data_IF_690588654335
#
_entry.id   IF_690588654335
#
_cell.length_a   1.000
_cell.length_b   1.000
_cell.length_c   1.000
_cell.angle_alpha   90.00
_cell.angle_beta   90.00
_cell.angle_gamma   90.00
#
_symmetry.space_group_name_H-M   'P 1'
#
loop_
_entity.id
_entity.type
_entity.pdbx_description
1 polymer ?
#
# COMPACT_ATOMS: atom_id res chain seq x y z
N UNK A 1 1.92 -20.95 12.33
CA UNK A 1 2.94 -20.31 12.61
C UNK A 1 1.76 -18.88 13.59
N UNK A 2 2.36 -18.49 14.61
CA UNK A 2 1.74 -17.79 16.25
C UNK A 2 3.04 -17.12 16.40
N UNK A 3 2.51 -15.67 16.54
CA UNK A 3 3.12 -14.68 16.95
C UNK A 3 3.55 -14.91 18.59
N UNK A 4 4.55 -14.74 19.16
CA UNK A 4 4.66 -15.34 20.57
C UNK A 4 4.83 -13.97 21.73
N UNK A 5 4.53 -12.99 21.12
CA UNK A 5 4.41 -11.46 21.48
C UNK A 5 3.39 -10.35 20.74
N UNK A 6 2.50 -9.67 21.20
CA UNK A 6 1.90 -8.70 20.79
C UNK A 6 3.30 -7.68 20.26
N UNK A 7 4.36 -7.17 20.50
CA UNK A 7 5.07 -6.53 20.18
C UNK A 7 5.91 -6.87 19.09
N UNK A 8 5.87 -8.61 18.73
CA UNK A 8 6.46 -8.82 17.31
C UNK A 8 5.22 -9.10 16.13
N UNK A 9 4.25 -9.00 16.37
CA UNK A 9 2.77 -8.95 16.03
C UNK A 9 2.67 -7.54 15.44
N UNK A 10 2.85 -6.48 16.02
CA UNK A 10 3.09 -5.63 15.93
C UNK A 10 4.16 -4.65 14.86
N UNK A 11 5.28 -5.30 15.17
CA UNK A 11 6.44 -5.19 14.34
C UNK A 11 6.27 -5.55 12.82
N UNK A 12 5.74 -6.43 13.06
CA UNK A 12 5.89 -7.08 11.84
C UNK A 12 4.35 -6.72 10.26
N UNK A 13 3.49 -6.03 11.52
CA UNK A 13 2.31 -5.68 10.89
C UNK A 13 2.74 -3.84 10.36
N UNK A 14 3.71 -3.50 11.44
CA UNK A 14 4.17 -2.44 10.85
C UNK A 14 4.78 -2.32 9.35
N UNK A 15 6.12 -2.92 9.25
CA UNK A 15 7.02 -3.30 8.55
C UNK A 15 6.15 -3.68 7.17
N UNK A 16 5.17 -4.62 7.24
CA UNK A 16 4.72 -4.73 6.44
C UNK A 16 3.32 -3.38 5.52
N UNK A 17 2.85 -2.71 6.28
CA UNK A 17 2.52 -1.56 6.32
C UNK A 17 3.24 -0.21 5.43
N UNK A 18 4.52 -0.57 5.75
CA UNK A 18 5.69 0.51 5.08
C UNK A 18 5.81 -0.07 4.38
N UNK A 19 6.21 -1.28 3.87
CA UNK A 19 6.37 -2.07 2.84
C UNK A 19 5.38 -1.52 1.22
N UNK A 20 4.08 -2.39 1.69
CA UNK A 20 2.64 -2.03 1.07
C UNK A 20 2.55 -0.66 0.44
N UNK A 21 2.58 0.56 1.29
CA UNK A 21 2.40 2.03 0.76
C UNK A 21 3.47 2.37 0.28
N UNK A 22 4.82 2.03 0.80
CA UNK A 22 6.05 2.71 -0.20
C UNK A 22 6.51 2.02 -0.77
N UNK A 23 6.87 0.62 -1.31
CA UNK A 23 7.41 -0.07 -2.26
C UNK A 23 6.60 -0.60 -3.27
N UNK A 24 5.26 -1.38 -3.19
CA UNK A 24 4.55 -2.33 -3.55
C UNK A 24 3.72 -1.26 -4.65
N UNK A 25 4.29 -2.14 -5.72
CA UNK A 25 3.28 -1.61 -7.38
C UNK A 25 1.89 -2.17 -7.39
N UNK A 26 1.09 -1.69 -7.92
CA UNK A 26 -0.09 -2.09 -8.15
C UNK A 26 -0.45 -1.71 -9.79
N UNK A 27 -0.92 -2.49 -10.72
CA UNK A 27 -1.32 -2.43 -11.97
C UNK A 27 -2.75 -0.97 -12.04
N UNK A 28 -3.55 -1.75 -10.91
CA UNK A 28 -5.17 -0.68 -10.82
C UNK A 28 -4.71 0.78 -10.59
N UNK A 29 -3.46 1.09 -9.85
CA UNK A 29 -3.45 2.61 -9.39
C UNK A 29 -1.95 3.04 -10.58
N UNK A 30 -2.09 3.01 -11.55
CA UNK A 30 -1.00 3.30 -12.53
C UNK A 30 0.50 2.76 -12.49
N UNK A 31 0.62 1.25 -11.91
CA UNK A 31 2.10 1.22 -11.38
C UNK A 31 2.91 1.80 -10.69
N UNK A 32 2.22 2.55 -9.48
CA UNK A 32 2.51 3.35 -8.63
C UNK A 32 2.48 2.58 -7.07
N UNK A 33 3.35 2.74 -6.25
CA UNK A 33 3.40 2.92 -4.69
C UNK A 33 2.12 3.67 -4.60
N UNK A 34 1.23 2.76 -3.19
CA UNK A 34 -0.17 3.31 -3.04
C UNK A 34 0.25 5.20 -2.43
N UNK A 35 1.19 5.20 -1.59
CA UNK A 35 1.40 6.72 -1.12
C UNK A 35 1.59 7.33 -2.28
N UNK A 36 2.14 7.39 -3.21
CA UNK A 36 2.32 8.27 -4.25
C UNK A 36 1.23 8.09 -5.40
N UNK A 37 0.82 7.48 -5.49
CA UNK A 37 -0.42 7.47 -6.30
C UNK A 37 -1.35 8.27 -5.22
N UNK A 38 -1.38 8.46 -4.15
CA UNK A 38 -2.35 9.32 -3.36
C UNK A 38 -1.86 10.68 -3.44
N UNK A 39 -0.66 10.56 -3.45
CA UNK A 39 -0.27 12.43 -3.36
C UNK A 39 -0.38 12.78 -5.03
N UNK A 40 -0.36 11.81 -5.86
CA UNK A 40 -0.61 12.85 -7.49
C UNK A 40 -2.02 13.27 -7.83
N UNK A 41 -2.94 12.03 -6.50
CA UNK A 41 -4.56 11.87 -7.08
C UNK A 41 -5.37 13.21 -6.34
N UNK A 42 -4.28 14.10 -5.70
CA UNK A 42 -4.65 15.20 -4.92
C UNK A 42 -4.43 16.57 -5.62
N UNK A 43 -3.70 16.50 -6.89
CA UNK A 43 -2.75 17.18 -7.51
C UNK A 43 -3.64 17.09 -8.87
N UNK A 44 -4.43 16.56 -9.37
CA UNK A 44 -4.78 15.56 -10.41
C UNK A 44 -5.95 14.63 -11.09
N UNK A 45 -6.30 14.57 -12.11
CA UNK A 45 -7.37 13.93 -12.13
C UNK A 45 -6.39 12.72 -12.84
N UNK A 46 -6.60 11.85 -11.99
CA UNK A 46 -6.57 10.61 -12.98
C UNK A 46 -6.94 9.52 -13.56
N UNK A 47 -7.21 9.13 -14.58
CA UNK A 47 -7.79 8.06 -14.89
C UNK A 47 -7.35 6.47 -14.66
N UNK A 48 -7.52 6.02 -13.46
CA UNK A 48 -7.75 4.69 -13.29
C UNK A 48 -8.25 3.31 -13.60
N UNK A 49 -8.09 2.12 -13.69
CA UNK A 49 -8.99 1.16 -14.07
C UNK A 49 -9.84 0.42 -13.20
N UNK A 50 -10.73 0.41 -12.97
CA UNK A 50 -11.60 0.11 -11.86
C UNK A 50 -11.56 -1.64 -12.07
N UNK A 51 -10.65 -1.71 -10.80
CA UNK A 51 -10.80 -3.42 -10.41
C UNK A 51 -12.21 -3.93 -9.86
N UNK A 52 -13.10 -4.75 -10.62
CA UNK A 52 -14.03 -5.45 -10.34
C UNK A 52 -13.55 -6.73 -9.68
N UNK A 53 -13.84 -6.77 -8.34
CA UNK A 53 -13.65 -8.42 -7.94
C UNK A 53 -14.83 -8.90 -7.86
#
# INVERSE_FOLDING_TARGET
MAFDSYEEAYQAVMEYMKFYNERRIHSSILDLPPHEFYKKAQTESLIIKEVRV
#
